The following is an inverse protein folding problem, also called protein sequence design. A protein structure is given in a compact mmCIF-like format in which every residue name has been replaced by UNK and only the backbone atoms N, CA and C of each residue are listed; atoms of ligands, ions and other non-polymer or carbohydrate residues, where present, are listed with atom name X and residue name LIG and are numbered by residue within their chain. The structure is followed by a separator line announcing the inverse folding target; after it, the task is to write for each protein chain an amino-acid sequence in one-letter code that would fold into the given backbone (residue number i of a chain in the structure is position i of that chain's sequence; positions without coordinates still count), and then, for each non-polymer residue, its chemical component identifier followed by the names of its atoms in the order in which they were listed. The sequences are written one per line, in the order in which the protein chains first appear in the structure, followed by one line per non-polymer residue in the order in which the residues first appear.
data_IF_887795671152
#
_entry.id   IF_887795671152
#
_cell.length_a   1.000
_cell.length_b   1.000
_cell.length_c   1.000
_cell.angle_alpha   90.00
_cell.angle_beta   90.00
_cell.angle_gamma   90.00
#
_symmetry.space_group_name_H-M   'P 1'
#
loop_
_entity.id
_entity.type
_entity.pdbx_description
1 polymer ?
#
# COMPACT_ATOMS: atom_id res chain seq x y z
N UNK A 1 6.40 18.74 9.13
CA UNK A 1 6.20 17.66 9.85
C UNK A 1 6.23 18.30 11.36
N UNK A 2 5.42 17.61 12.75
CA UNK A 2 5.31 17.70 13.75
C UNK A 2 6.71 18.06 13.88
N UNK A 3 7.55 17.49 14.07
CA UNK A 3 9.18 17.65 14.55
C UNK A 3 9.98 19.51 14.00
N UNK A 4 9.50 19.79 12.76
CA UNK A 4 10.17 20.59 11.75
C UNK A 4 9.57 22.25 13.02
N UNK A 5 8.17 22.06 13.15
CA UNK A 5 7.93 22.93 14.16
C UNK A 5 8.42 23.03 15.55
N UNK A 6 8.52 21.78 15.93
CA UNK A 6 9.39 21.92 17.27
C UNK A 6 10.79 21.89 16.94
N UNK A 7 11.65 21.66 15.99
CA UNK A 7 13.01 22.31 16.22
C UNK A 7 12.70 23.59 15.78
N UNK A 8 11.99 24.65 15.17
CA UNK A 8 11.65 26.30 15.27
C UNK A 8 11.52 26.78 16.84
N UNK A 9 11.20 26.09 17.73
CA UNK A 9 11.05 26.38 18.80
C UNK A 9 12.32 26.23 19.69
N UNK A 10 13.12 25.25 19.23
CA UNK A 10 14.19 24.96 20.04
C UNK A 10 15.49 25.73 19.51
N UNK A 11 15.45 25.38 17.97
CA UNK A 11 16.68 26.40 17.21
C UNK A 11 16.55 27.27 16.37
N UNK A 12 15.33 28.36 16.76
CA UNK A 12 15.16 29.16 15.95
C UNK A 12 16.55 30.51 16.12
N UNK A 13 17.46 30.95 15.15
CA UNK A 13 18.28 31.95 15.01
C UNK A 13 17.84 32.95 14.91
N UNK A 14 18.35 34.17 15.83
CA UNK A 14 17.48 35.63 15.25
C UNK A 14 18.75 36.02 14.37
N UNK A 15 19.77 35.29 14.49
CA UNK A 15 21.01 36.15 13.42
C UNK A 15 20.82 35.83 12.28
N UNK A 16 20.15 34.51 11.77
CA UNK A 16 19.66 33.63 10.82
C UNK A 16 18.49 34.59 9.85
N UNK A 17 17.48 34.75 10.63
CA UNK A 17 16.34 35.48 10.59
C UNK A 17 15.72 36.59 11.53
N UNK A 18 16.07 38.04 10.92
CA UNK A 18 15.51 38.87 11.63
C UNK A 18 14.41 39.05 12.03
N UNK A 19 13.73 39.46 13.34
CA UNK A 19 12.48 39.68 13.35
C UNK A 19 11.88 37.61 13.68
N UNK A 20 12.49 36.95 13.31
CA UNK A 20 12.19 35.71 13.51
C UNK A 20 11.80 35.10 14.95
N UNK A 21 11.02 34.11 14.58
CA UNK A 21 11.45 33.24 16.39
C UNK A 21 12.33 32.74 17.24
N UNK A 22 12.84 33.19 18.14
CA UNK A 22 14.25 32.90 19.05
C UNK A 22 13.93 31.50 20.18
N UNK A 23 14.46 30.78 19.61
CA UNK A 23 14.62 29.25 20.02
C UNK A 23 15.13 29.34 21.39
N UNK A 24 14.49 27.94 21.99
CA UNK A 24 14.80 28.07 23.65
C UNK A 24 16.13 28.26 23.70
N UNK A 25 17.51 27.63 23.11
CA UNK A 25 18.42 27.28 22.40
C UNK A 25 19.19 28.99 22.55
N UNK A 26 18.50 29.74 22.32
CA UNK A 26 19.49 30.64 21.58
C UNK A 26 18.66 32.24 22.42
N UNK A 27 18.13 31.92 23.00
CA UNK A 27 17.44 32.25 24.81
C UNK A 27 16.45 33.57 24.55
N UNK A 28 15.25 32.34 23.50
CA UNK A 28 14.45 33.23 23.23
C UNK A 28 13.11 32.51 24.51
N UNK A 29 13.95 31.74 25.14
CA UNK A 29 12.87 31.06 26.46
C UNK A 29 11.67 29.92 26.03
N UNK A 30 11.29 29.46 26.72
CA UNK A 30 10.04 28.06 26.95
C UNK A 30 9.05 28.55 26.11
N UNK A 31 8.41 30.31 26.09
CA UNK A 31 6.98 30.86 25.54
C UNK A 31 7.56 29.97 23.99
N UNK A 32 8.65 30.24 23.33
CA UNK A 32 8.32 29.59 21.55
C UNK A 32 8.33 28.55 21.55
N UNK A 33 8.96 27.56 22.38
CA UNK A 33 8.43 25.98 22.06
C UNK A 33 6.91 26.17 22.42
N UNK A 34 6.19 26.16 23.28
CA UNK A 34 5.19 26.48 23.52
C UNK A 34 4.26 26.61 22.90
N UNK A 35 4.21 27.88 22.11
CA UNK A 35 3.79 28.09 21.04
C UNK A 35 3.97 27.62 19.30
N UNK A 36 4.58 26.65 19.18
CA UNK A 36 5.01 25.82 18.03
C UNK A 36 4.42 24.14 18.86
N UNK A 37 4.50 24.01 19.76
CA UNK A 37 3.68 22.71 20.66
C UNK A 37 2.40 22.80 20.16
N UNK A 38 1.61 23.93 20.63
CA UNK A 38 0.17 24.51 20.69
C UNK A 38 -0.14 24.32 19.11
N UNK A 39 0.17 25.26 18.34
CA UNK A 39 0.25 24.73 16.87
C UNK A 39 0.35 23.49 15.61
N UNK A 40 1.30 22.94 16.72
CA UNK A 40 1.31 20.97 15.82
C UNK A 40 0.05 20.44 16.91
N UNK A 41 -0.78 20.91 17.97
CA UNK A 41 -1.44 20.21 18.48
C UNK A 41 -2.89 20.48 18.15
N UNK A 42 -3.13 22.00 17.53
CA UNK A 42 -4.05 22.95 16.75
C UNK A 42 -4.62 21.80 15.68
N UNK A 43 -3.34 22.05 15.15
CA UNK A 43 -3.21 21.07 13.22
C UNK A 43 -3.84 19.65 13.35
N UNK A 44 -3.13 19.59 14.24
CA UNK A 44 -3.25 17.60 14.40
C UNK A 44 -4.30 17.44 14.98
N UNK A 45 -4.90 17.95 15.84
CA UNK A 45 -5.94 17.99 16.55
C UNK A 45 -7.23 18.28 15.23
N UNK A 46 -7.20 19.23 14.32
CA UNK A 46 -8.26 19.21 13.29
C UNK A 46 -8.43 18.56 12.39
N UNK A 47 -6.96 18.03 12.13
CA UNK A 47 -6.57 16.86 10.78
C UNK A 47 -7.25 15.44 11.33
N UNK A 48 -7.54 15.00 12.74
CA UNK A 48 -7.95 13.87 13.36
C UNK A 48 -9.42 14.36 13.37
N UNK A 49 -10.24 15.08 13.92
CA UNK A 49 -11.52 15.71 13.61
C UNK A 49 -12.03 15.73 12.52
N UNK A 50 -11.64 16.06 11.53
CA UNK A 50 -12.16 16.29 10.17
C UNK A 50 -12.11 14.88 9.85
N UNK A 51 -10.89 14.39 9.25
CA UNK A 51 -10.49 13.18 9.03
C UNK A 51 -11.67 12.11 9.83
N UNK A 52 -11.51 12.15 10.73
CA UNK A 52 -12.71 11.02 11.38
C UNK A 52 -13.70 11.38 11.19
N UNK A 53 -14.75 12.74 10.97
CA UNK A 53 -15.89 12.98 10.61
C UNK A 53 -15.91 12.62 9.13
N UNK A 54 -15.06 12.78 8.12
CA UNK A 54 -14.91 12.13 7.01
C UNK A 54 -15.09 10.83 6.36
N UNK A 55 -14.33 10.05 7.41
CA UNK A 55 -14.18 8.65 6.98
C UNK A 55 -15.77 7.94 8.04
N UNK A 56 -16.28 8.68 9.14
CA UNK A 56 -17.37 8.13 9.33
C UNK A 56 -18.32 8.55 8.64
N UNK A 57 -18.60 9.57 8.21
CA UNK A 57 -19.43 9.89 6.87
C UNK A 57 -19.46 8.94 5.45
N UNK A 58 -18.36 8.41 4.98
CA UNK A 58 -18.20 7.73 4.11
C UNK A 58 -18.21 6.16 4.21
N UNK A 59 -17.75 5.93 5.55
CA UNK A 59 -18.47 4.53 6.37
C UNK A 59 -19.95 4.50 6.02
N UNK A 60 -20.73 5.25 6.42
CA UNK A 60 -22.36 5.25 6.46
C UNK A 60 -22.94 5.65 4.91
N UNK A 61 -22.17 6.19 4.16
CA UNK A 61 -22.43 6.40 2.68
C UNK A 61 -22.29 5.51 1.59
N UNK A 62 -21.31 5.08 1.85
CA UNK A 62 -20.87 3.93 0.95
C UNK A 62 -20.58 3.00 0.91
N UNK A 63 -19.66 2.69 2.27
CA UNK A 63 -18.88 1.60 2.60
C UNK A 63 -17.68 2.02 2.52
N UNK A 64 -16.25 1.61 3.82
CA UNK A 64 -15.41 2.10 3.33
C UNK A 64 -14.74 0.60 2.98
N UNK A 65 -14.78 -0.66 3.73
CA UNK A 65 -14.19 -1.85 3.49
C UNK A 65 -15.34 -2.72 2.58
N UNK A 66 -14.31 -3.58 1.51
CA UNK A 66 -14.95 -4.98 0.63
C UNK A 66 -15.56 -5.65 1.76
N UNK A 67 -16.30 -6.50 1.12
CA UNK A 67 -17.08 -8.10 1.48
C UNK A 67 -15.68 -9.01 2.12
N UNK A 68 -15.81 -9.16 2.77
CA UNK A 68 -14.93 -10.76 3.09
C UNK A 68 -14.82 -11.79 1.94
N UNK A 69 -15.48 -12.06 1.14
CA UNK A 69 -15.83 -11.98 -0.01
C UNK A 69 -14.40 -12.05 -1.52
N UNK A 70 -14.96 -10.89 -1.34
CA UNK A 70 -13.97 -9.36 -2.73
C UNK A 70 -12.61 -9.60 -1.35
N UNK A 71 -12.48 -9.73 -0.26
CA UNK A 71 -10.92 -9.60 -0.17
C UNK A 71 -10.69 -10.65 -0.18
N UNK A 72 -11.11 -11.87 0.25
CA UNK A 72 -10.40 -13.16 -0.33
C UNK A 72 -10.04 -12.99 -1.91
N UNK A 73 -10.83 -12.67 -2.70
CA UNK A 73 -10.36 -12.66 -4.50
C UNK A 73 -9.41 -11.42 -4.87
N UNK A 74 -9.39 -10.81 -4.02
CA UNK A 74 -8.31 -9.61 -4.21
C UNK A 74 -8.39 -8.54 -5.22
N UNK A 75 -8.45 -7.43 -4.52
CA UNK A 75 -9.17 -5.82 -4.98
C UNK A 75 -8.12 -6.27 -6.84
N UNK A 76 -7.20 -6.44 -7.14
CA UNK A 76 -6.96 -5.98 -8.44
C UNK A 76 -7.73 -7.02 -9.67
N UNK A 77 -8.21 -7.85 -9.10
CA UNK A 77 -9.40 -9.40 -10.48
C UNK A 77 -10.48 -8.19 -10.56
N UNK A 78 -11.01 -7.66 -9.55
CA UNK A 78 -12.44 -7.05 -9.73
C UNK A 78 -12.38 -5.86 -10.70
N UNK A 79 -11.52 -4.60 -10.67
CA UNK A 79 -11.48 -3.81 -10.73
C UNK A 79 -10.41 -3.04 -12.10
N UNK A 80 -9.34 -3.57 -11.97
CA UNK A 80 -7.82 -4.31 -13.22
C UNK A 80 -8.30 -4.96 -14.35
N UNK A 81 -8.96 -6.38 -13.79
CA UNK A 81 -9.02 -7.48 -14.95
C UNK A 81 -7.89 -8.15 -15.33
N UNK A 82 -6.90 -8.08 -14.58
CA UNK A 82 -5.16 -8.71 -14.82
C UNK A 82 -4.98 -9.41 -13.25
N UNK A 83 -4.91 -10.26 -13.35
CA UNK A 83 -4.12 -11.08 -11.78
C UNK A 83 -2.57 -10.08 -11.90
N UNK A 84 -2.64 -9.80 -10.44
CA UNK A 84 -0.82 -9.31 -10.08
C UNK A 84 -0.03 -10.44 -10.48
N UNK A 85 -0.57 -11.90 -10.35
CA UNK A 85 0.35 -12.81 -10.49
C UNK A 85 0.13 -13.93 -12.13
N UNK A 86 0.54 -13.96 -12.73
CA UNK A 86 0.36 -14.62 -13.81
C UNK A 86 1.18 -15.25 -13.65
N UNK A 87 1.01 -16.51 -12.77
CA UNK A 87 2.11 -17.78 -12.88
C UNK A 87 2.42 -18.59 -11.68
N UNK A 88 1.70 -17.91 -10.48
CA UNK A 88 1.32 -19.14 -9.52
C UNK A 88 0.72 -19.74 -9.53
N UNK A 89 0.86 -21.19 -10.37
CA UNK A 89 -0.12 -22.12 -10.09
C UNK A 89 -0.06 -22.81 -8.71
N UNK A 90 -1.12 -22.58 -7.76
CA UNK A 90 -1.65 -22.55 -7.01
C UNK A 90 -1.76 -24.44 -7.13
N UNK A 91 -1.38 -25.47 -8.00
CA UNK A 91 -2.01 -26.54 -8.40
C UNK A 91 -1.25 -27.99 -7.36
N UNK A 92 -1.07 -27.78 -6.48
CA UNK A 92 -0.37 -29.18 -5.41
C UNK A 92 -1.09 -30.23 -6.21
N UNK A 93 -2.06 -30.14 -6.90
CA UNK A 93 -3.13 -31.47 -7.96
C UNK A 93 -2.39 -32.75 -8.83
N UNK A 94 -1.15 -31.85 -9.62
CA UNK A 94 -0.88 -32.11 -10.81
C UNK A 94 0.35 -32.93 -10.85
N UNK A 95 1.35 -33.21 -10.18
CA UNK A 95 2.69 -33.85 -10.07
C UNK A 95 2.87 -34.77 -9.79
N UNK A 96 1.61 -35.55 -10.11
CA UNK A 96 2.28 -37.26 -10.02
C UNK A 96 1.42 -37.69 -11.23
N UNK A 97 2.21 -38.26 -12.21
CA UNK A 97 1.75 -38.75 -13.25
C UNK A 97 2.16 -38.71 -14.45
N UNK A 98 2.35 -37.43 -15.20
CA UNK A 98 2.88 -37.30 -16.44
C UNK A 98 4.03 -37.64 -17.45
N UNK A 99 5.15 -38.30 -16.43
CA UNK A 99 6.44 -38.74 -16.61
C UNK A 99 7.09 -40.51 -16.75
N UNK A 100 6.22 -40.77 -17.90
CA UNK A 100 7.02 -41.75 -18.66
C UNK A 100 6.71 -41.62 -20.08
N UNK A 101 7.57 -41.07 -20.64
CA UNK A 101 8.56 -41.79 -21.27
C UNK A 101 7.78 -42.92 -21.89
N UNK A 102 7.77 -43.30 -23.58
CA UNK A 102 8.43 -44.14 -24.45
C UNK A 102 7.85 -43.71 -25.59
N UNK A 103 8.82 -43.08 -26.88
CA UNK A 103 9.85 -43.69 -27.73
C UNK A 103 9.10 -43.43 -28.87
N UNK A 104 10.16 -42.90 -30.14
CA UNK A 104 9.76 -42.97 -31.55
C UNK A 104 9.92 -44.07 -31.94
N UNK A 105 8.74 -43.44 -33.08
CA UNK A 105 9.10 -44.61 -34.90
C UNK A 105 8.05 -44.35 -35.94
N UNK A 106 8.16 -43.41 -36.82
CA UNK A 106 7.67 -42.77 -37.64
C UNK A 106 6.35 -43.92 -38.98
N UNK A 107 5.40 -43.30 -39.38
CA UNK A 107 4.47 -43.94 -40.23
C UNK A 107 5.12 -44.17 -41.78
N UNK A 108 5.60 -45.11 -42.24
CA UNK A 108 5.93 -45.85 -43.38
C UNK A 108 4.62 -46.59 -44.15
N UNK A 109 4.77 -46.10 -45.41
CA UNK A 109 4.17 -46.55 -46.75
C UNK A 109 4.35 -48.29 -47.39
N UNK A 110 3.50 -48.84 -47.53
CA UNK A 110 3.47 -49.84 -48.77
C UNK A 110 1.96 -50.81 -48.31
N UNK A 111 1.57 -51.61 -49.06
CA UNK A 111 0.34 -52.15 -49.11
C UNK A 111 0.38 -53.69 -48.95
N UNK A 112 -1.11 -54.26 -48.86
CA UNK A 112 -0.85 -55.91 -49.58
C UNK A 112 -2.39 -56.34 -49.01
N UNK A 113 -3.01 -56.64 -50.01
CA UNK A 113 -4.25 -57.09 -50.26
C UNK A 113 -5.13 -57.80 -49.24
N UNK A 114 -6.46 -58.52 -49.18
CA UNK A 114 -7.19 -59.72 -48.61
C UNK A 114 -7.40 -60.06 -50.06
N UNK A 115 -7.43 -60.77 -50.62
CA UNK A 115 -7.90 -62.15 -51.22
C UNK A 115 -8.09 -63.02 -50.95
N UNK A 116 -8.78 -64.14 -50.54
CA UNK A 116 -9.24 -65.14 -50.31
C UNK A 116 -8.59 -65.91 -48.57
#
# INVERSE_FOLDING_TARGET
GAWGTLAVGLFGNPEIYEGGPVGLFYGGGINQLFIQLVGVLAVGGMTVLLSTIFWLALKASLGLRVTEEEELIGLDIGEHGMEAYSGFIKDTSGIAGSTASVHSGSPGIAGSSPNL
#
